data_IF_497101214451
#
_entry.id   IF_497101214451
#
_cell.length_a   1.000
_cell.length_b   1.000
_cell.length_c   1.000
_cell.angle_alpha   90.00
_cell.angle_beta   90.00
_cell.angle_gamma   90.00
#
_symmetry.space_group_name_H-M   'P 1'
#
loop_
_entity.id
_entity.type
_entity.pdbx_description
1 polymer ?
#
# COMPACT_ATOMS: atom_id res chain seq x y z
N UNK A 1 5.16 -8.91 7.55
CA UNK A 1 4.59 -9.11 6.17
C UNK A 1 4.13 -7.72 5.46
N UNK A 2 4.19 -6.93 4.71
CA UNK A 2 4.00 -5.61 3.83
C UNK A 2 2.98 -6.16 3.10
N UNK A 3 1.53 -5.37 2.73
CA UNK A 3 0.67 -5.27 1.64
C UNK A 3 0.98 -4.28 0.34
N UNK A 4 0.94 -3.74 -0.34
CA UNK A 4 0.30 -2.63 -1.15
C UNK A 4 -0.85 -2.71 -1.84
N UNK A 5 -1.84 -2.05 -1.28
CA UNK A 5 -3.45 -1.88 -1.83
C UNK A 5 -3.42 -0.27 -2.38
N UNK A 6 -4.51 -0.84 -3.71
CA UNK A 6 -4.64 0.41 -4.86
C UNK A 6 -5.64 0.44 -4.31
N UNK A 7 -6.58 2.23 -4.16
CA UNK A 7 -7.76 2.49 -4.85
C UNK A 7 -7.70 3.37 -5.61
N UNK A 8 -8.44 2.60 -7.05
CA UNK A 8 -8.33 3.77 -8.37
C UNK A 8 -9.41 4.49 -8.34
N UNK A 9 -9.83 4.61 -7.35
CA UNK A 9 -11.49 5.90 -7.59
C UNK A 9 -10.77 6.87 -6.81
N UNK A 10 -10.24 6.70 -5.36
CA UNK A 10 -9.94 7.85 -5.03
C UNK A 10 -8.07 8.41 -4.89
N UNK A 11 -7.40 7.59 -6.19
CA UNK A 11 -6.25 7.78 -6.63
C UNK A 11 -5.13 7.34 -5.10
N UNK A 12 -5.25 6.43 -4.66
CA UNK A 12 -4.74 6.11 -3.55
C UNK A 12 -3.60 4.75 -3.58
N UNK A 13 -2.41 4.63 -2.64
CA UNK A 13 -2.12 3.56 -2.87
C UNK A 13 -1.52 3.30 -1.30
N UNK A 14 -1.69 2.34 -0.28
CA UNK A 14 -1.55 2.25 0.58
C UNK A 14 -0.50 0.95 0.57
N UNK A 15 0.47 1.44 1.57
CA UNK A 15 1.35 0.31 2.37
C UNK A 15 0.98 0.10 3.99
N UNK A 16 0.98 -1.61 3.96
CA UNK A 16 0.28 -1.90 5.34
C UNK A 16 0.93 -3.03 5.71
N UNK A 17 1.18 -3.63 6.84
CA UNK A 17 1.76 -4.74 7.62
C UNK A 17 0.62 -5.38 8.14
N UNK A 18 -0.46 -4.78 8.29
CA UNK A 18 -1.66 -4.75 9.82
C UNK A 18 -2.91 -5.72 8.57
N UNK A 19 -3.11 -6.54 9.29
CA UNK A 19 -3.85 -7.44 9.22
C UNK A 19 -5.54 -7.22 8.87
N UNK A 20 -5.81 -6.42 9.67
CA UNK A 20 -6.87 -5.36 9.70
C UNK A 20 -7.68 -4.58 8.29
N UNK A 21 -6.23 -3.86 7.54
CA UNK A 21 -6.72 -3.38 6.26
C UNK A 21 -7.12 -4.05 5.05
N UNK A 22 -6.58 -5.88 5.19
CA UNK A 22 -7.39 -6.25 4.48
C UNK A 22 -8.87 -6.39 4.15
N UNK A 23 -9.60 -5.51 5.37
CA UNK A 23 -11.02 -5.52 4.73
C UNK A 23 -11.22 -4.42 4.06
N UNK A 24 -10.52 -3.43 3.43
CA UNK A 24 -10.41 -2.98 2.46
C UNK A 24 -10.60 -3.30 1.01
N UNK A 25 -10.66 -4.49 1.16
CA UNK A 25 -10.20 -5.33 -0.17
C UNK A 25 -11.91 -5.75 -0.63
N UNK A 26 -13.03 -5.61 0.75
CA UNK A 26 -14.59 -5.61 0.55
C UNK A 26 -15.29 -4.38 0.25
N UNK A 27 -13.89 -3.23 0.42
CA UNK A 27 -14.80 -1.62 -0.05
C UNK A 27 -14.60 -1.98 -1.63
N UNK A 28 -13.80 -2.67 -2.26
CA UNK A 28 -12.77 -2.30 -3.23
C UNK A 28 -11.63 -2.02 -3.92
N UNK A 29 -10.77 -1.98 -2.66
CA UNK A 29 -9.82 -1.60 -2.63
C UNK A 29 -8.80 -3.02 -3.65
N UNK A 30 -7.94 -3.29 -4.15
CA UNK A 30 -6.97 -3.94 -4.73
C UNK A 30 -5.79 -4.39 -4.43
N UNK A 31 -5.25 -5.52 -4.26
CA UNK A 31 -4.34 -6.05 -3.97
C UNK A 31 -2.93 -6.14 -5.21
N UNK A 32 -2.13 -4.99 -5.14
CA UNK A 32 -1.00 -4.81 -5.92
C UNK A 32 0.06 -5.87 -5.65
N UNK A 33 0.26 -6.29 -4.28
CA UNK A 33 1.49 -7.32 -4.30
C UNK A 33 1.34 -7.34 -2.69
N UNK A 34 2.32 -8.44 -1.88
CA UNK A 34 2.91 -8.55 -0.91
C UNK A 34 4.39 -8.94 -0.83
N UNK A 35 5.33 -8.49 0.26
CA UNK A 35 6.31 -8.14 0.12
C UNK A 35 6.98 -8.54 2.00
N UNK A 36 8.28 -9.17 1.87
CA UNK A 36 8.59 -9.74 2.88
C UNK A 36 9.08 -8.55 3.93
N UNK A 37 9.61 -7.08 3.13
CA UNK A 37 9.72 -5.82 3.93
C UNK A 37 9.36 -4.83 3.64
N UNK A 38 8.95 -4.11 4.45
CA UNK A 38 8.47 -2.96 3.84
C UNK A 38 9.45 -1.80 2.78
N UNK A 39 10.59 -1.43 2.94
CA UNK A 39 11.38 -1.66 1.90
C UNK A 39 10.95 -2.10 0.37
N UNK A 40 10.81 -3.07 -0.06
CA UNK A 40 10.32 -3.60 -1.03
C UNK A 40 9.37 -2.98 -1.64
N UNK A 41 8.12 -2.96 -0.70
CA UNK A 41 6.79 -2.60 -0.63
C UNK A 41 7.03 -0.95 -0.90
N UNK A 42 7.59 -0.15 -0.44
CA UNK A 42 7.75 1.13 -0.33
C UNK A 42 8.26 1.49 -1.94
N UNK A 43 8.97 0.50 -2.50
CA UNK A 43 9.73 0.49 -4.01
C UNK A 43 8.31 0.47 -4.98
N UNK A 44 7.93 -0.59 -4.65
CA UNK A 44 6.60 -0.40 -5.69
C UNK A 44 5.37 0.06 -5.62
N UNK A 45 5.34 0.70 -4.18
CA UNK A 45 3.71 1.56 -4.13
C UNK A 45 4.54 2.84 -4.82
N UNK A 46 5.93 3.27 -4.77
CA UNK A 46 6.12 4.73 -5.34
C UNK A 46 6.72 4.48 -6.41
N UNK A 47 6.71 3.70 -7.11
CA UNK A 47 6.86 3.36 -8.84
C UNK A 47 4.88 3.82 -9.49
N UNK A 48 3.80 3.09 -8.32
CA UNK A 48 2.77 3.06 -8.95
C UNK A 48 2.41 3.80 -8.87
N UNK A 49 2.27 5.06 -7.22
CA UNK A 49 2.01 6.44 -7.22
C UNK A 49 2.57 7.48 -8.40
N UNK A 50 4.08 7.17 -8.81
CA UNK A 50 4.40 7.99 -9.96
C UNK A 50 4.03 8.25 -11.08
N UNK A 51 3.23 6.83 -11.44
CA UNK A 51 3.27 6.34 -12.57
C UNK A 51 1.67 6.93 -13.02
N UNK A 52 1.02 6.78 -11.76
CA UNK A 52 -0.57 6.88 -12.22
C UNK A 52 -1.14 8.69 -10.94
N UNK A 53 0.12 9.34 -10.51
CA UNK A 53 -0.40 10.46 -9.98
C UNK A 53 -1.18 10.71 -9.05
N UNK A 54 -0.71 9.02 -8.10
CA UNK A 54 -1.72 8.88 -7.18
C UNK A 54 -0.75 9.27 -5.39
N UNK A 55 -1.49 8.93 -4.60
CA UNK A 55 -1.15 9.90 -3.53
C UNK A 55 -0.57 8.13 -2.80
N UNK A 56 0.52 8.42 -2.31
CA UNK A 56 1.26 6.88 -0.91
C UNK A 56 1.07 7.41 0.11
N UNK A 57 0.91 6.40 0.84
CA UNK A 57 0.03 6.49 2.39
C UNK A 57 0.78 5.41 2.74
N UNK A 58 1.15 5.67 4.01
CA UNK A 58 1.73 4.23 5.17
C UNK A 58 1.31 5.04 6.59
N UNK A 59 1.74 3.50 7.64
CA UNK A 59 1.55 4.20 9.09
C UNK A 59 3.20 4.32 9.56
N UNK A 60 3.17 5.39 10.42
CA UNK A 60 4.28 6.07 10.54
C UNK A 60 4.65 4.86 11.19
N UNK A 61 4.45 4.47 12.55
CA UNK A 61 4.59 3.24 13.32
C UNK A 61 5.61 1.86 12.77
N UNK A 62 5.35 2.03 11.15
CA UNK A 62 5.89 0.64 10.74
C UNK A 62 7.38 0.88 9.73
N UNK A 63 7.68 2.64 10.03
CA UNK A 63 8.37 2.61 9.53
C UNK A 63 9.60 2.95 10.07
N UNK A 64 9.42 2.84 11.83
CA UNK A 64 10.61 2.57 12.91
C UNK A 64 11.92 1.87 12.49
N UNK A 65 13.19 2.15 13.12
CA UNK A 65 13.82 1.24 12.89
C UNK A 65 13.69 -0.26 13.73
#
# INVERSE_FOLDING_TARGET
>A
MFRVLVDERAWRVLITGREEDLDLLDEGWELAGEFGSWREAYKVAARLADAHDMVLEWYVEEVAP
#
